data_IF_309975930960
#
_entry.id   IF_309975930960
#
_cell.length_a   1.000
_cell.length_b   1.000
_cell.length_c   1.000
_cell.angle_alpha   90.00
_cell.angle_beta   90.00
_cell.angle_gamma   90.00
#
_symmetry.space_group_name_H-M   'P 1'
#
loop_
_entity.id
_entity.type
_entity.pdbx_description
1 polymer ?
#
# COMPACT_ATOMS: atom_id res chain seq x y z
N UNK A 1 3.27 32.01 -16.74
CA UNK A 1 3.65 30.71 -17.66
C UNK A 1 4.23 29.58 -16.94
N UNK A 2 4.35 28.97 -15.62
CA UNK A 2 4.57 28.14 -15.00
C UNK A 2 3.33 26.94 -14.48
N UNK A 3 1.77 27.60 -14.50
CA UNK A 3 0.69 27.32 -14.76
C UNK A 3 0.71 26.44 -16.18
N UNK A 4 0.76 26.63 -17.17
CA UNK A 4 0.34 25.94 -18.34
C UNK A 4 1.44 24.52 -18.50
N UNK A 5 2.88 24.30 -17.81
CA UNK A 5 3.84 23.17 -17.93
C UNK A 5 2.72 22.34 -17.09
N UNK A 6 1.98 22.00 -15.98
CA UNK A 6 1.69 21.22 -15.30
C UNK A 6 0.38 20.73 -15.64
N UNK A 7 -0.71 21.94 -16.32
CA UNK A 7 -2.11 21.18 -17.31
C UNK A 7 -1.72 20.26 -18.14
N UNK A 8 -0.86 20.80 -18.80
CA UNK A 8 -0.61 19.76 -20.18
C UNK A 8 -0.25 18.71 -19.85
N UNK A 9 0.38 18.54 -19.63
CA UNK A 9 0.76 16.89 -18.82
C UNK A 9 -0.20 16.34 -18.07
N UNK A 10 -0.99 16.78 -17.19
CA UNK A 10 -1.94 16.45 -16.38
C UNK A 10 -2.91 15.93 -17.15
N UNK A 11 -3.61 16.89 -18.25
CA UNK A 11 -4.66 16.40 -19.32
C UNK A 11 -4.09 15.00 -19.78
N UNK A 12 -3.16 14.70 -20.50
CA UNK A 12 -2.19 13.77 -21.07
C UNK A 12 -2.29 12.58 -19.98
N UNK A 13 -2.11 12.63 -18.58
CA UNK A 13 -1.88 11.51 -17.36
C UNK A 13 -2.38 11.12 -16.92
N UNK A 14 -3.97 12.28 -16.49
CA UNK A 14 -4.92 11.75 -15.53
C UNK A 14 -6.07 10.86 -16.55
N UNK A 15 -5.98 11.21 -17.27
CA UNK A 15 -7.18 10.05 -18.37
C UNK A 15 -6.78 8.67 -17.85
N UNK A 16 -5.60 8.38 -18.00
CA UNK A 16 -5.05 7.63 -18.20
C UNK A 16 -4.36 6.72 -17.04
N UNK A 17 -4.60 7.05 -16.01
CA UNK A 17 -3.74 6.01 -14.27
C UNK A 17 -5.12 6.12 -13.65
N UNK A 18 -6.40 5.77 -14.19
CA UNK A 18 -7.79 5.42 -13.34
C UNK A 18 -8.34 4.22 -13.74
N UNK A 19 -7.66 3.66 -15.24
CA UNK A 19 -8.72 2.75 -15.92
C UNK A 19 -8.09 1.39 -16.46
N UNK A 20 -6.41 1.67 -16.12
CA UNK A 20 -5.86 0.39 -16.60
C UNK A 20 -5.15 -0.13 -15.65
N UNK A 21 -5.68 -1.08 -14.56
CA UNK A 21 -5.63 -1.94 -13.89
C UNK A 21 -5.80 -2.96 -14.66
N UNK A 22 -4.37 -3.78 -15.09
CA UNK A 22 -4.52 -5.30 -15.87
C UNK A 22 -5.29 -6.17 -15.28
N UNK A 23 -6.67 -6.29 -14.50
CA UNK A 23 -6.92 -6.87 -14.40
C UNK A 23 -6.02 -8.59 -15.24
N UNK A 24 -6.00 -9.66 -14.98
CA UNK A 24 -5.84 -10.51 -15.87
C UNK A 24 -6.50 -10.57 -16.98
N UNK A 25 -5.86 -10.36 -18.25
CA UNK A 25 -6.72 -9.57 -19.75
C UNK A 25 -7.49 -11.08 -19.66
N UNK A 26 -6.82 -12.03 -19.57
CA UNK A 26 -7.49 -13.33 -19.95
C UNK A 26 -8.67 -13.85 -18.96
N UNK A 27 -8.83 -13.24 -18.06
CA UNK A 27 -10.30 -13.11 -17.14
C UNK A 27 -11.21 -12.10 -18.13
N UNK A 28 -10.72 -10.90 -18.19
CA UNK A 28 -11.81 -9.77 -18.96
C UNK A 28 -12.25 -10.67 -20.17
N UNK A 29 -11.08 -10.97 -21.13
CA UNK A 29 -11.37 -11.71 -22.11
C UNK A 29 -12.72 -13.30 -22.13
N UNK A 30 -11.88 -13.69 -20.59
CA UNK A 30 -13.12 -15.07 -20.46
C UNK A 30 -14.50 -14.46 -20.51
N UNK A 31 -14.26 -13.33 -19.60
CA UNK A 31 -15.44 -12.73 -19.01
C UNK A 31 -16.73 -12.20 -20.15
N UNK A 32 -15.78 -11.40 -20.92
CA UNK A 32 -16.71 -11.14 -21.94
C UNK A 32 -16.92 -11.80 -22.85
N UNK A 33 -15.71 -12.65 -23.38
CA UNK A 33 -16.32 -13.83 -23.99
C UNK A 33 -17.76 -15.43 -23.49
N UNK A 34 -17.52 -15.57 -22.58
CA UNK A 34 -18.62 -16.35 -21.52
C UNK A 34 -20.05 -15.79 -20.96
N UNK A 35 -19.98 -14.68 -21.45
CA UNK A 35 -21.03 -13.55 -20.47
C UNK A 35 -21.60 -12.88 -22.39
N UNK A 36 -21.24 -13.52 -23.24
CA UNK A 36 -22.34 -13.59 -24.49
C UNK A 36 -23.88 -14.47 -24.75
N UNK A 37 -24.62 -13.43 -24.76
CA UNK A 37 -26.20 -13.34 -25.04
C UNK A 37 -25.66 -12.55 -25.55
N UNK A 38 -25.50 -12.29 -26.70
CA UNK A 38 -25.87 -11.32 -27.84
C UNK A 38 -26.55 -10.00 -28.02
N UNK A 39 -26.66 -8.64 -26.82
CA UNK A 39 -27.40 -8.23 -26.80
C UNK A 39 -26.84 -6.67 -26.58
N UNK A 40 -25.42 -6.98 -25.77
CA UNK A 40 -25.29 -5.33 -25.78
C UNK A 40 -23.57 -5.09 -26.19
N UNK A 41 -23.99 -4.11 -27.33
CA UNK A 41 -22.93 -3.58 -27.88
C UNK A 41 -21.40 -3.60 -27.56
N UNK A 42 -21.81 -2.63 -26.71
CA UNK A 42 -20.35 -1.71 -25.89
C UNK A 42 -19.95 -2.27 -25.13
N UNK A 43 -20.40 -4.14 -24.82
CA UNK A 43 -19.62 -4.69 -24.30
C UNK A 43 -18.79 -6.03 -25.54
N UNK A 44 -19.39 -5.75 -26.59
CA UNK A 44 -18.92 -6.59 -27.86
C UNK A 44 -17.74 -5.85 -27.96
N UNK A 45 -17.68 -4.51 -28.03
CA UNK A 45 -16.92 -3.14 -28.97
C UNK A 45 -15.48 -3.28 -27.86
N UNK A 46 -15.99 -3.41 -26.56
CA UNK A 46 -14.85 -3.31 -25.28
C UNK A 46 -13.98 -4.67 -25.35
N UNK A 47 -14.71 -5.86 -25.47
CA UNK A 47 -13.86 -7.31 -26.13
C UNK A 47 -13.13 -7.18 -27.38
N UNK A 48 -13.33 -6.51 -28.59
CA UNK A 48 -12.58 -6.18 -29.60
C UNK A 48 -11.78 -5.51 -29.44
N UNK A 49 -11.91 -4.15 -28.59
CA UNK A 49 -10.81 -3.70 -27.83
C UNK A 49 -9.40 -4.34 -27.38
N UNK A 50 -10.10 -5.11 -26.55
CA UNK A 50 -8.92 -5.75 -25.73
C UNK A 50 -7.86 -7.39 -26.52
N UNK A 51 -8.71 -7.37 -27.48
CA UNK A 51 -8.18 -8.49 -28.28
C UNK A 51 -7.50 -7.63 -29.50
N UNK A 52 -7.59 -6.13 -29.95
CA UNK A 52 -6.60 -5.81 -30.48
C UNK A 52 -5.21 -5.31 -29.89
N UNK A 53 -4.41 -6.02 -30.91
CA UNK A 53 -2.85 -5.99 -30.18
C UNK A 53 -2.39 -4.31 -30.16
N UNK A 54 -2.70 -3.73 -31.15
CA UNK A 54 -2.06 -2.33 -31.08
C UNK A 54 -3.19 -1.71 -29.35
N UNK A 55 -4.04 -2.01 -29.72
CA UNK A 55 -4.52 -1.04 -28.39
C UNK A 55 -4.21 -1.55 -27.06
N UNK A 56 -3.75 -2.57 -26.92
CA UNK A 56 -2.85 -3.92 -25.92
C UNK A 56 -1.71 -3.18 -25.85
N UNK A 57 -1.19 -3.01 -26.83
CA UNK A 57 0.35 -2.60 -27.28
C UNK A 57 0.72 -0.84 -26.49
N UNK A 58 -0.50 0.32 -26.95
CA UNK A 58 -0.79 1.36 -26.67
C UNK A 58 -0.64 1.40 -25.22
N UNK A 59 -2.03 0.77 -24.94
CA UNK A 59 -1.95 0.59 -23.20
C UNK A 59 -1.14 0.17 -22.51
N UNK A 60 -0.15 -1.03 -22.69
CA UNK A 60 0.96 -1.33 -22.16
C UNK A 60 2.01 -0.02 -21.79
N UNK A 61 2.15 0.23 -23.02
CA UNK A 61 3.23 1.37 -23.30
C UNK A 61 2.42 2.45 -22.54
N UNK A 62 1.68 3.05 -22.33
CA UNK A 62 1.07 4.06 -21.44
C UNK A 62 0.92 3.71 -20.31
N UNK A 63 0.98 2.48 -19.96
CA UNK A 63 1.29 1.29 -18.15
C UNK A 63 2.94 1.93 -18.17
N UNK A 64 3.90 1.65 -18.58
CA UNK A 64 5.41 1.69 -18.52
C UNK A 64 5.70 3.54 -18.42
N UNK A 65 4.94 3.84 -19.28
CA UNK A 65 4.87 5.51 -18.81
C UNK A 65 5.07 5.93 -17.58
N UNK A 66 3.31 5.33 -17.31
CA UNK A 66 2.97 5.82 -16.18
C UNK A 66 4.10 5.38 -14.91
N UNK A 67 4.23 4.26 -14.96
CA UNK A 67 5.88 3.99 -13.52
C UNK A 67 6.63 3.86 -13.35
N UNK A 68 7.56 4.61 -15.00
CA UNK A 68 8.49 4.75 -15.10
C UNK A 68 9.15 6.72 -14.72
N UNK A 69 8.12 7.37 -15.99
CA UNK A 69 8.14 8.62 -15.46
C UNK A 69 7.59 8.99 -14.98
N UNK A 70 5.87 9.23 -15.11
CA UNK A 70 4.64 10.15 -14.59
C UNK A 70 4.73 10.19 -12.99
N UNK A 71 4.79 8.54 -12.61
CA UNK A 71 4.53 8.63 -11.08
C UNK A 71 5.95 8.58 -10.24
N UNK A 72 6.84 8.51 -10.73
CA UNK A 72 8.06 8.83 -10.39
C UNK A 72 8.60 10.47 -10.24
N UNK A 73 8.22 10.96 -11.18
CA UNK A 73 8.53 12.48 -11.70
C UNK A 73 7.51 13.54 -10.72
N UNK A 74 6.14 13.37 -10.47
CA UNK A 74 5.60 13.62 -9.43
C UNK A 74 6.21 13.31 -8.15
N UNK A 75 6.89 12.39 -7.99
CA UNK A 75 7.10 12.28 -6.09
C UNK A 75 8.68 12.84 -6.47
N UNK A 76 9.58 12.92 -7.11
CA UNK A 76 10.62 13.82 -7.15
C UNK A 76 9.85 15.33 -6.86
N UNK A 77 8.99 15.66 -7.77
CA UNK A 77 8.40 17.38 -7.08
C UNK A 77 7.67 17.63 -5.82
N UNK A 78 6.98 16.42 -5.79
CA UNK A 78 6.82 16.81 -4.19
C UNK A 78 7.54 16.60 -2.90
N UNK A 79 8.51 15.75 -3.46
CA UNK A 79 9.91 15.63 -2.85
C UNK A 79 10.89 16.60 -2.22
N UNK A 80 11.25 17.63 -3.74
CA UNK A 80 12.05 18.88 -3.44
C UNK A 80 11.64 19.66 -2.52
N UNK A 81 12.55 20.22 -2.14
CA UNK A 81 12.51 21.35 -1.08
C UNK A 81 12.29 23.12 -2.08
N UNK A 82 12.62 23.10 -3.11
CA UNK A 82 12.86 24.23 -3.95
C UNK A 82 12.55 23.93 -5.72
N UNK A 83 11.87 25.01 -6.16
CA UNK A 83 11.09 24.71 -7.51
C UNK A 83 12.55 24.53 -8.52
N UNK A 84 13.55 25.16 -7.98
CA UNK A 84 15.00 25.37 -9.10
C UNK A 84 15.35 23.86 -8.82
N UNK A 85 15.36 22.79 -7.84
CA UNK A 85 15.76 21.41 -7.51
C UNK A 85 14.97 20.41 -8.68
N UNK A 86 14.35 21.22 -9.10
CA UNK A 86 13.46 20.37 -10.44
C UNK A 86 14.67 20.09 -11.47
N UNK A 87 15.37 21.14 -12.21
CA UNK A 87 16.29 20.92 -13.16
C UNK A 87 17.27 20.05 -13.33
N UNK A 88 17.87 19.27 -12.08
CA UNK A 88 18.45 18.47 -12.22
C UNK A 88 17.31 16.93 -13.06
N UNK A 89 16.10 16.83 -12.56
CA UNK A 89 15.11 16.03 -12.93
C UNK A 89 14.64 15.99 -13.98
N UNK A 90 14.58 16.95 -14.67
CA UNK A 90 14.10 17.59 -16.06
C UNK A 90 15.35 17.42 -17.09
N UNK A 91 16.55 17.75 -16.78
CA UNK A 91 17.17 16.85 -17.61
C UNK A 91 17.55 16.00 -17.68
N UNK A 92 17.80 15.10 -16.70
CA UNK A 92 17.72 13.34 -16.67
C UNK A 92 16.58 12.95 -17.77
N UNK A 93 15.77 13.36 -17.72
CA UNK A 93 14.10 12.72 -18.41
C UNK A 93 14.64 13.17 -19.62
N UNK A 94 14.60 14.62 -20.02
CA UNK A 94 15.33 14.89 -21.28
C UNK A 94 16.90 14.18 -21.90
N UNK A 95 17.24 13.66 -21.13
CA UNK A 95 18.67 13.14 -21.80
C UNK A 95 17.90 11.62 -22.03
N UNK A 96 17.38 10.85 -21.12
CA UNK A 96 16.44 9.77 -21.16
C UNK A 96 15.85 9.59 -22.68
N UNK A 97 14.65 10.52 -22.56
CA UNK A 97 13.76 11.05 -23.90
C UNK A 97 14.64 10.72 -25.22
N UNK A 98 15.64 11.59 -25.10
CA UNK A 98 16.14 11.62 -26.44
C UNK A 98 16.83 10.72 -26.97
N UNK A 99 17.48 9.37 -25.67
CA UNK A 99 18.05 8.25 -26.49
C UNK A 99 16.72 7.82 -26.92
N UNK A 100 15.74 7.18 -25.84
CA UNK A 100 15.50 6.20 -25.88
C UNK A 100 13.88 6.39 -27.06
N UNK A 101 13.54 7.64 -27.87
CA UNK A 101 12.80 7.67 -28.78
C UNK A 101 13.24 7.42 -30.21
N UNK A 102 14.81 7.08 -30.08
CA UNK A 102 15.36 5.74 -30.91
C UNK A 102 15.01 4.50 -31.12
N UNK A 103 15.76 4.25 -29.83
CA UNK A 103 15.36 2.38 -29.29
C UNK A 103 15.23 2.37 -27.71
N UNK A 104 13.47 1.63 -27.73
CA UNK A 104 12.86 1.53 -26.75
C UNK A 104 12.98 0.05 -25.70
N UNK A 105 13.93 -0.64 -26.54
CA UNK A 105 13.96 -2.27 -26.43
C UNK A 105 14.25 -2.34 -24.44
N UNK A 106 15.24 -1.67 -24.52
CA UNK A 106 15.62 -1.63 -22.97
C UNK A 106 14.44 -1.08 -22.17
N UNK A 107 13.93 -0.53 -22.68
CA UNK A 107 13.17 0.30 -21.60
C UNK A 107 11.43 -0.92 -21.61
N UNK A 108 11.28 -1.49 -22.52
CA UNK A 108 10.12 -2.38 -22.28
C UNK A 108 10.50 -3.40 -21.59
N UNK A 109 11.78 -4.05 -21.31
CA UNK A 109 12.35 -4.85 -20.11
C UNK A 109 12.57 -4.32 -19.06
N UNK A 110 12.61 -3.13 -18.51
CA UNK A 110 12.38 -2.23 -17.37
C UNK A 110 13.84 -1.98 -17.05
N UNK A 111 14.75 -1.95 -18.08
CA UNK A 111 16.57 -1.93 -17.99
C UNK A 111 17.37 -0.70 -17.86
N UNK A 112 16.09 0.39 -18.66
CA UNK A 112 16.71 1.63 -18.82
C UNK A 112 15.40 2.45 -18.04
N UNK A 113 15.67 3.21 -17.42
CA UNK A 113 14.69 3.88 -16.64
C UNK A 113 15.44 5.61 -16.60
N UNK A 114 14.36 6.33 -16.29
CA UNK A 114 14.83 7.91 -16.49
C UNK A 114 15.79 8.91 -14.84
N UNK A 115 15.53 7.90 -14.09
CA UNK A 115 15.56 8.72 -13.01
C UNK A 115 16.74 7.23 -12.08
N UNK A 116 17.75 7.93 -11.70
CA UNK A 116 18.47 7.30 -10.37
C UNK A 116 17.57 6.82 -9.23
N UNK A 117 17.92 5.25 -8.67
CA UNK A 117 17.02 4.86 -7.37
C UNK A 117 16.94 5.59 -6.86
N UNK A 118 18.06 6.20 -6.30
CA UNK A 118 18.57 7.15 -5.13
C UNK A 118 17.51 8.49 -5.16
N UNK A 119 16.88 8.67 -6.29
CA UNK A 119 16.27 9.75 -6.23
C UNK A 119 14.66 10.00 -6.22
N UNK A 120 14.52 8.65 -6.72
CA UNK A 120 13.04 8.10 -6.38
C UNK A 120 13.00 6.47 -6.84
N UNK A 121 11.96 6.12 -5.37
CA UNK A 121 12.24 4.12 -5.44
C UNK A 121 10.82 4.16 -6.56
N UNK A 122 10.69 3.74 -7.63
CA UNK A 122 10.00 3.11 -8.29
C UNK A 122 9.11 1.83 -7.30
N UNK A 123 8.09 2.02 -6.87
CA UNK A 123 7.88 0.99 -6.59
C UNK A 123 7.52 -0.70 -7.19
N UNK A 124 7.86 -1.56 -6.69
CA UNK A 124 8.38 -2.65 -8.05
C UNK A 124 6.79 -3.73 -7.25
N UNK A 125 5.59 -3.23 -7.82
CA UNK A 125 4.63 -3.72 -7.50
C UNK A 125 4.02 -4.86 -8.44
N UNK A 126 2.82 -5.89 -8.32
CA UNK A 126 2.72 -6.66 -9.30
C UNK A 126 2.22 -6.31 -10.57
N UNK A 127 2.25 -4.94 -10.72
CA UNK A 127 1.92 -4.18 -11.76
C UNK A 127 3.10 -3.90 -12.89
N UNK A 128 3.67 -3.69 -11.71
CA UNK A 128 5.25 -3.05 -12.89
C UNK A 128 6.02 -4.86 -13.03
N UNK A 129 5.60 -5.84 -12.43
CA UNK A 129 5.93 -7.07 -12.43
C UNK A 129 5.04 -7.67 -13.80
N UNK A 130 4.08 -7.54 -14.01
CA UNK A 130 3.38 -7.81 -15.18
C UNK A 130 3.34 -7.16 -16.80
N UNK A 131 4.05 -5.75 -16.70
CA UNK A 131 3.94 -4.80 -17.67
C UNK A 131 5.43 -4.82 -18.39
N UNK A 132 6.29 -5.34 -17.47
CA UNK A 132 8.09 -6.19 -18.74
C UNK A 132 7.96 -7.28 -18.54
N UNK A 133 7.40 -8.49 -18.15
CA UNK A 133 7.25 -9.50 -18.68
C UNK A 133 7.08 -9.52 -20.32
N UNK A 134 8.15 -10.01 -21.15
CA UNK A 134 8.11 -10.61 -22.60
C UNK A 134 6.56 -10.78 -22.63
N UNK A 135 5.94 -9.95 -24.02
CA UNK A 135 4.68 -10.16 -24.42
C UNK A 135 5.29 -10.15 -26.06
N UNK A 136 4.11 -10.97 -27.16
CA UNK A 136 3.66 -10.92 -28.28
C UNK A 136 3.48 -9.51 -28.94
N UNK A 137 3.07 -8.38 -28.08
CA UNK A 137 3.19 -7.27 -28.57
C UNK A 137 4.07 -6.70 -28.59
N UNK A 138 5.59 -7.39 -28.07
CA UNK A 138 6.56 -5.83 -27.69
C UNK A 138 7.26 -5.17 -28.60
N UNK A 139 6.70 -5.38 -29.76
CA UNK A 139 7.75 -4.73 -31.18
C UNK A 139 6.25 -3.82 -31.12
N UNK A 140 5.33 -3.80 -30.76
CA UNK A 140 4.27 -2.69 -31.20
C UNK A 140 4.23 -1.47 -29.92
N UNK A 141 4.49 -2.04 -28.72
CA UNK A 141 4.93 -1.73 -27.84
C UNK A 141 6.06 -0.73 -27.78
N UNK A 142 7.20 -1.02 -28.21
CA UNK A 142 8.40 -0.08 -28.57
C UNK A 142 7.96 0.81 -29.77
N UNK A 143 6.95 0.49 -30.82
CA UNK A 143 6.53 1.38 -31.80
C UNK A 143 6.30 2.56 -31.35
N UNK A 144 5.37 2.25 -30.52
CA UNK A 144 4.57 3.17 -29.83
C UNK A 144 4.96 4.17 -28.40
N UNK A 145 5.94 3.48 -27.91
CA UNK A 145 6.67 4.32 -26.93
C UNK A 145 7.52 4.96 -27.38
N UNK A 146 8.24 4.86 -28.39
CA UNK A 146 8.88 5.78 -28.85
C UNK A 146 8.72 6.82 -29.56
N UNK A 147 7.17 6.83 -30.59
CA UNK A 147 6.59 7.97 -30.59
C UNK A 147 5.83 8.95 -29.78
N UNK A 148 5.56 8.43 -28.70
CA UNK A 148 5.61 9.14 -27.31
C UNK A 148 6.28 9.58 -26.93
N UNK A 149 7.50 9.25 -26.50
CA UNK A 149 8.68 9.66 -25.85
C UNK A 149 8.73 10.75 -26.92
N UNK A 150 9.07 10.83 -28.89
CA UNK A 150 9.35 11.89 -29.42
C UNK A 150 8.37 13.37 -29.20
N UNK A 151 7.32 12.61 -29.01
CA UNK A 151 6.13 13.92 -28.58
C UNK A 151 6.44 14.22 -27.22
N UNK A 152 6.69 13.70 -26.02
CA UNK A 152 6.93 14.40 -25.00
C UNK A 152 8.13 14.77 -24.74
N UNK A 153 9.48 14.56 -25.42
CA UNK A 153 10.53 15.06 -25.39
C UNK A 153 10.43 16.27 -26.01
N UNK A 154 9.49 16.90 -27.17
CA UNK A 154 9.36 17.97 -28.18
C UNK A 154 8.58 19.15 -26.78
N UNK A 155 7.90 18.18 -26.29
CA UNK A 155 6.73 19.22 -25.38
C UNK A 155 7.27 19.51 -24.29
N UNK A 156 8.94 18.81 -23.34
CA UNK A 156 9.66 19.39 -22.37
C UNK A 156 10.18 20.18 -23.10
N UNK A 157 11.10 20.30 -23.62
CA UNK A 157 12.16 21.58 -24.46
C UNK A 157 11.06 22.41 -25.11
N UNK A 158 9.85 22.62 -25.25
CA UNK A 158 9.12 23.95 -25.12
C UNK A 158 9.17 24.34 -24.04
N UNK A 159 8.46 23.56 -22.84
CA UNK A 159 7.67 23.96 -21.78
C UNK A 159 8.72 23.80 -20.88
N UNK A 160 9.48 23.37 -20.69
CA UNK A 160 10.95 23.31 -19.58
C UNK A 160 11.83 24.56 -19.94
N UNK A 161 11.81 24.91 -21.01
CA UNK A 161 12.91 25.41 -21.34
C UNK A 161 13.60 26.32 -20.87
N UNK A 162 12.89 27.02 -20.03
CA UNK A 162 13.51 28.53 -18.50
C UNK A 162 14.54 27.16 -17.75
N UNK A 163 14.12 26.15 -17.18
CA UNK A 163 14.50 25.06 -16.58
C UNK A 163 15.65 24.13 -16.97
N UNK A 164 15.63 24.10 -18.54
CA UNK A 164 16.50 22.94 -19.23
C UNK A 164 17.94 23.81 -19.45
N UNK A 165 19.15 23.06 -19.77
CA UNK A 165 20.17 23.42 -19.91
C UNK A 165 20.14 24.90 -21.16
N UNK A 166 20.49 26.11 -20.51
CA UNK A 166 21.05 27.94 -21.16
C UNK A 166 19.00 28.34 -21.08
N UNK A 167 18.51 27.68 -20.02
CA UNK A 167 17.29 28.10 -20.16
C UNK A 167 17.56 29.26 -18.31
N UNK A 168 16.41 30.66 -18.50
CA UNK A 168 16.77 31.34 -17.95
C UNK A 168 16.94 30.77 -15.68
N UNK A 169 16.47 30.19 -15.69
CA UNK A 169 16.11 29.32 -14.13
C UNK A 169 17.28 27.97 -13.90
N UNK A 170 18.11 27.33 -14.78
CA UNK A 170 19.15 26.63 -15.05
C UNK A 170 20.20 26.49 -13.79
N UNK A 171 20.83 27.84 -14.43
CA UNK A 171 22.05 28.21 -13.52
C UNK A 171 21.82 28.71 -11.86
N UNK A 172 20.67 28.03 -11.29
CA UNK A 172 20.14 28.60 -9.95
C UNK A 172 20.77 30.05 -9.77
N UNK A 173 20.42 31.18 -9.99
CA UNK A 173 20.97 32.37 -9.73
C UNK A 173 20.87 32.62 -8.06
N UNK A 174 21.64 33.19 -7.47
CA UNK A 174 21.17 33.54 -6.02
C UNK A 174 19.97 34.65 -5.82
N UNK A 175 19.98 35.18 -6.21
CA UNK A 175 18.85 36.62 -6.17
C UNK A 175 17.26 35.64 -6.86
N UNK A 176 17.29 34.74 -7.40
CA UNK A 176 15.67 34.58 -7.50
C UNK A 176 15.57 33.29 -6.50
N UNK A 177 16.77 32.64 -5.92
CA UNK A 177 16.10 31.82 -5.34
C UNK A 177 15.58 32.20 -3.78
N UNK A 178 16.07 33.50 -3.52
CA UNK A 178 15.53 34.25 -2.44
C UNK A 178 14.50 34.73 -2.83
N UNK A 179 13.85 35.27 -3.47
CA UNK A 179 12.70 35.86 -4.08
C UNK A 179 11.42 34.76 -3.92
N UNK A 180 11.93 33.71 -4.80
CA UNK A 180 10.86 32.22 -5.21
C UNK A 180 10.86 31.35 -3.71
N UNK A 181 11.23 31.67 -2.34
CA UNK A 181 10.82 31.05 -1.34
C UNK A 181 9.37 30.87 -0.77
N UNK A 182 8.65 31.69 -1.36
CA UNK A 182 7.30 31.58 -0.91
C UNK A 182 6.23 31.22 -2.14
N UNK A 183 6.57 31.15 -3.32
CA UNK A 183 6.11 30.13 -4.09
C UNK A 183 5.85 28.95 -3.78
N UNK A 184 5.24 28.20 -4.30
CA UNK A 184 4.52 26.69 -3.96
C UNK A 184 5.21 25.80 -4.85
N UNK A 185 5.56 24.93 -4.51
CA UNK A 185 6.42 23.94 -5.43
C UNK A 185 5.90 23.83 -6.33
N UNK A 186 4.82 23.12 -6.46
CA UNK A 186 4.06 22.66 -7.43
C UNK A 186 2.73 23.25 -7.76
N UNK A 187 1.97 23.49 -8.54
CA UNK A 187 0.58 23.92 -9.54
C UNK A 187 -0.64 22.99 -8.91
N UNK A 188 -0.10 21.84 -7.80
CA UNK A 188 -1.33 20.87 -7.87
C UNK A 188 -2.34 20.60 -7.42
N UNK A 189 -2.40 21.70 -6.38
CA UNK A 189 -3.70 22.37 -5.88
C UNK A 189 -4.26 23.56 -6.60
N UNK A 190 -3.71 24.66 -7.38
CA UNK A 190 -4.34 25.35 -8.26
C UNK A 190 -4.57 24.92 -9.31
N UNK A 191 -4.30 23.19 -9.68
CA UNK A 191 -4.44 23.06 -11.08
C UNK A 191 -5.78 22.35 -10.86
N UNK A 192 -6.32 21.33 -9.36
CA UNK A 192 -6.78 20.97 -9.16
C UNK A 192 -8.31 21.53 -8.86
N UNK A 193 -8.21 23.07 -8.39
CA UNK A 193 -9.13 23.99 -9.08
C UNK A 193 -8.86 24.18 -9.87
N UNK A 194 -8.15 24.48 -10.65
CA UNK A 194 -8.01 25.22 -12.07
C UNK A 194 -8.62 24.27 -13.25
N UNK A 195 -8.53 22.76 -12.69
CA UNK A 195 -9.41 21.50 -13.84
C UNK A 195 -10.71 21.86 -13.40
N UNK A 196 -11.31 21.92 -12.27
CA UNK A 196 -12.78 21.80 -11.87
C UNK A 196 -13.51 23.24 -12.08
N UNK A 197 -12.23 24.46 -12.75
CA UNK A 197 -13.04 25.62 -13.24
C UNK A 197 -12.14 25.36 -14.83
N UNK A 198 -11.80 24.32 -15.61
CA UNK A 198 -11.66 24.02 -16.36
C UNK A 198 -12.66 24.04 -17.69
N UNK A 199 -13.98 23.45 -16.97
CA UNK A 199 -15.51 23.47 -17.14
C UNK A 199 -15.56 25.22 -17.10
N UNK A 200 -15.15 25.94 -17.01
CA UNK A 200 -14.96 27.65 -17.43
C UNK A 200 -14.16 27.98 -18.97
N UNK A 201 -13.31 27.11 -19.27
CA UNK A 201 -12.72 27.91 -20.47
C UNK A 201 -13.44 28.20 -21.88
N UNK A 202 -14.93 27.53 -21.81
CA UNK A 202 -16.57 27.87 -22.33
C UNK A 202 -16.59 29.42 -21.63
N UNK A 203 -16.18 30.40 -20.31
CA UNK A 203 -17.16 30.81 -20.01
C UNK A 203 -15.89 32.70 -20.09
N UNK A 204 -14.95 32.10 -20.92
CA UNK A 204 -14.57 33.62 -20.68
C UNK A 204 -15.12 34.65 -22.26
N UNK A 205 -15.06 34.11 -22.89
CA UNK A 205 -16.05 34.49 -24.13
C UNK A 205 -17.41 34.91 -23.58
N UNK A 206 -18.11 34.08 -22.78
CA UNK A 206 -19.36 34.45 -22.00
C UNK A 206 -19.27 35.37 -21.20
N UNK A 207 -18.42 35.05 -19.90
CA UNK A 207 -17.90 36.35 -19.29
C UNK A 207 -17.97 38.26 -19.54
N UNK A 208 -17.27 38.11 -20.78
CA UNK A 208 -16.96 39.07 -21.47
C UNK A 208 -18.36 39.67 -22.18
N UNK A 209 -19.08 38.78 -22.82
CA UNK A 209 -20.38 39.05 -23.05
C UNK A 209 -21.89 39.26 -22.42
N UNK A 210 -21.61 39.05 -20.92
CA UNK A 210 -21.88 39.40 -19.85
C UNK A 210 -22.22 41.16 -19.68
N UNK A 211 -22.99 42.15 -19.25
CA UNK A 211 -22.66 43.30 -19.34
C UNK A 211 -22.09 43.57 -17.61
N UNK A 212 -21.40 44.83 -17.50
CA UNK A 212 -19.98 44.99 -16.51
C UNK A 212 -20.83 44.64 -14.69
N UNK A 213 -21.98 45.12 -14.26
CA UNK A 213 -22.45 44.78 -13.50
C UNK A 213 -22.59 43.30 -13.07
N UNK A 214 -23.28 42.42 -13.94
CA UNK A 214 -23.44 41.22 -13.55
C UNK A 214 -22.19 40.20 -13.32
N UNK A 215 -21.40 40.68 -14.75
CA UNK A 215 -19.85 40.14 -14.41
C UNK A 215 -19.36 40.29 -12.62
N UNK A 216 -19.35 41.78 -12.45
CA UNK A 216 -18.38 41.51 -11.07
C UNK A 216 -19.37 41.36 -10.32
N UNK A 217 -20.57 41.20 -10.15
CA UNK A 217 -21.21 40.82 -9.24
C UNK A 217 -20.66 38.98 -9.10
N UNK A 218 -20.94 38.45 -10.34
CA UNK A 218 -20.41 36.87 -10.62
C UNK A 218 -18.79 36.80 -10.26
N UNK A 219 -17.81 37.74 -9.94
CA UNK A 219 -16.54 37.48 -9.57
C UNK A 219 -16.83 37.78 -8.12
N UNK A 220 -17.50 38.65 -7.50
CA UNK A 220 -17.39 38.62 -5.68
C UNK A 220 -17.98 37.16 -5.28
N UNK A 221 -19.40 36.88 -6.13
CA UNK A 221 -19.72 35.72 -5.61
C UNK A 221 -19.28 34.57 -5.67
N UNK A 222 -18.55 34.28 -6.65
CA UNK A 222 -17.32 33.62 -6.59
C UNK A 222 -16.16 33.56 -5.93
N UNK A 223 -15.35 34.66 -5.49
CA UNK A 223 -14.26 34.91 -4.66
C UNK A 223 -14.85 34.51 -2.95
N UNK A 224 -16.10 35.17 -2.69
CA UNK A 224 -16.66 34.97 -1.83
C UNK A 224 -17.13 33.19 -1.49
N UNK A 225 -17.66 32.82 -2.57
CA UNK A 225 -17.37 30.80 -2.13
C UNK A 225 -16.30 30.34 -2.62
N UNK A 226 -15.44 30.53 -2.76
CA UNK A 226 -13.88 30.24 -2.99
C UNK A 226 -13.52 30.48 -1.04
N UNK A 227 -13.58 31.44 -0.48
CA UNK A 227 -13.19 31.68 1.05
C UNK A 227 -14.08 30.54 1.71
N UNK A 228 -15.57 30.64 1.40
CA UNK A 228 -16.34 29.65 2.21
C UNK A 228 -15.66 28.31 2.25
N UNK A 229 -15.54 27.68 0.78
CA UNK A 229 -14.79 26.66 0.24
C UNK A 229 -13.90 25.89 0.85
N UNK A 230 -12.87 27.48 1.77
CA UNK A 230 -11.68 26.84 2.19
C UNK A 230 -11.70 26.67 3.55
N UNK A 231 -13.05 27.58 4.25
CA UNK A 231 -13.13 27.18 5.11
C UNK A 231 -13.53 25.95 5.85
N UNK A 232 -14.79 25.58 4.87
CA UNK A 232 -15.23 24.22 4.71
C UNK A 232 -13.96 22.93 4.80
N UNK A 233 -13.22 23.62 4.19
CA UNK A 233 -12.31 22.26 4.02
C UNK A 233 -11.09 22.42 5.03
N UNK A 234 -10.96 22.90 5.80
CA UNK A 234 -10.23 23.60 7.21
C UNK A 234 -10.80 22.87 8.36
N UNK A 235 -12.49 23.30 8.35
CA UNK A 235 -13.25 22.53 9.11
C UNK A 235 -13.30 20.85 9.12
N UNK A 236 -13.73 20.32 7.80
CA UNK A 236 -13.48 19.20 7.55
C UNK A 236 -11.94 18.25 8.46
N UNK A 237 -11.29 18.99 7.75
CA UNK A 237 -9.99 18.46 8.14
C UNK A 237 -9.54 18.10 9.39
N UNK A 238 -10.08 19.53 10.54
CA UNK A 238 -10.08 19.57 12.13
C UNK A 238 -11.08 18.11 12.65
N UNK A 239 -12.17 17.84 11.82
CA UNK A 239 -13.15 17.09 12.15
C UNK A 239 -12.36 15.57 11.73
N UNK A 240 -11.62 15.62 11.02
CA UNK A 240 -10.91 14.06 10.24
C UNK A 240 -10.06 14.01 11.58
N UNK A 241 -9.40 15.09 11.97
CA UNK A 241 -8.25 14.48 13.23
C UNK A 241 -9.04 14.48 14.22
N UNK A 242 -10.42 15.08 14.45
CA UNK A 242 -10.57 14.57 15.69
C UNK A 242 -11.53 13.45 16.08
N UNK A 243 -11.73 12.99 14.83
CA UNK A 243 -11.91 11.16 14.47
C UNK A 243 -11.11 10.23 14.38
N UNK A 244 -9.94 10.63 14.22
CA UNK A 244 -8.80 9.96 14.42
C UNK A 244 -8.38 9.40 15.42
N UNK A 245 -8.11 11.09 16.27
CA UNK A 245 -7.74 10.54 17.79
C UNK A 245 -8.71 9.79 18.66
N UNK A 246 -9.77 10.13 18.38
CA UNK A 246 -11.44 9.03 18.78
C UNK A 246 -10.83 7.51 18.71
N UNK A 247 -10.39 7.37 17.34
CA UNK A 247 -10.53 5.97 16.69
C UNK A 247 -9.06 5.26 17.73
N UNK A 248 -8.17 6.08 17.95
CA UNK A 248 -6.83 5.70 18.51
C UNK A 248 -7.27 5.42 20.03
N UNK A 249 -7.80 6.44 20.31
CA UNK A 249 -8.03 5.81 22.24
C UNK A 249 -9.16 4.84 22.29
N UNK A 250 -10.06 4.57 21.34
CA UNK A 250 -11.06 3.40 21.23
C UNK A 250 -10.09 2.12 21.30
N UNK A 251 -9.00 1.94 20.30
CA UNK A 251 -8.36 1.16 19.77
C UNK A 251 -7.47 0.62 21.10
N UNK A 252 -6.83 2.00 21.68
CA UNK A 252 -5.99 1.61 23.03
C UNK A 252 -6.55 1.12 24.23
N UNK A 253 -7.73 1.21 24.05
CA UNK A 253 -8.67 0.56 25.18
C UNK A 253 -9.11 -0.74 25.10
N UNK A 254 -9.60 -1.07 23.65
CA UNK A 254 -9.88 -2.41 23.83
C UNK A 254 -8.50 -3.17 23.70
N UNK A 255 -7.06 -2.56 23.25
CA UNK A 255 -5.87 -3.54 23.38
C UNK A 255 -5.67 -3.80 24.99
N UNK A 256 -6.18 -2.83 25.95
CA UNK A 256 -5.79 -2.79 27.03
C UNK A 256 -6.53 -3.87 27.68
N UNK A 257 -7.89 -3.64 27.37
CA UNK A 257 -8.80 -4.75 27.78
C UNK A 257 -8.54 -6.28 27.48
N UNK A 258 -8.28 -6.65 25.86
CA UNK A 258 -7.60 -7.98 25.63
C UNK A 258 -6.45 -8.52 26.12
N UNK A 259 -5.63 -7.43 26.83
CA UNK A 259 -4.53 -7.78 27.59
C UNK A 259 -5.07 -8.18 29.17
N UNK A 260 -5.74 -7.25 29.71
CA UNK A 260 -6.29 -7.53 30.62
C UNK A 260 -7.37 -9.13 31.01
N UNK A 261 -8.03 -9.43 30.35
CA UNK A 261 -8.64 -10.69 30.08
C UNK A 261 -7.59 -11.59 30.00
N UNK A 262 -6.78 -11.55 28.86
CA UNK A 262 -5.55 -12.94 28.63
C UNK A 262 -4.29 -12.70 30.19
N UNK A 263 -4.62 -11.89 30.51
CA UNK A 263 -3.62 -12.11 32.21
C UNK A 263 -4.55 -12.77 33.27
N UNK A 264 -5.85 -12.52 33.65
CA UNK A 264 -6.92 -12.98 34.29
C UNK A 264 -7.20 -14.53 33.91
N UNK A 265 -7.30 -14.85 32.37
CA UNK A 265 -6.51 -16.18 31.99
C UNK A 265 -6.32 -16.69 32.71
N UNK A 266 -4.61 -16.20 32.52
CA UNK A 266 -3.05 -17.00 32.54
C UNK A 266 -3.28 -17.25 34.64
N UNK A 267 -4.03 -16.25 35.28
CA UNK A 267 -4.15 -15.72 36.65
C UNK A 267 -5.12 -17.71 37.21
N UNK A 268 -6.28 -17.51 36.36
CA UNK A 268 -7.24 -18.51 36.51
C UNK A 268 -6.27 -19.93 36.12
N UNK A 269 -5.64 -20.09 35.20
CA UNK A 269 -4.68 -21.14 34.98
C UNK A 269 -4.08 -21.38 36.10
N UNK A 270 -3.05 -20.63 36.38
CA UNK A 270 -2.09 -20.90 37.64
C UNK A 270 -2.65 -21.13 38.71
N UNK A 271 -3.69 -20.21 39.13
CA UNK A 271 -4.45 -20.58 40.34
C UNK A 271 -4.94 -22.59 40.83
N UNK A 272 -5.38 -22.94 39.26
CA UNK A 272 -5.72 -24.09 38.60
C UNK A 272 -4.92 -25.37 39.46
N UNK A 273 -3.99 -25.00 38.83
CA UNK A 273 -2.67 -25.22 39.07
C UNK A 273 -1.92 -25.48 40.52
N UNK A 274 -1.80 -24.03 40.71
CA UNK A 274 -1.46 -24.09 42.35
C UNK A 274 -2.56 -25.17 43.20
N UNK A 275 -4.13 -25.23 43.04
CA UNK A 275 -5.02 -26.36 43.75
C UNK A 275 -4.17 -27.68 43.30
N UNK A 276 -3.65 -28.17 42.41
CA UNK A 276 -3.83 -29.67 41.84
C UNK A 276 -2.73 -29.82 41.54
N UNK A 277 -1.71 -29.14 41.66
CA UNK A 277 0.33 -29.10 41.34
C UNK A 277 0.28 -29.55 40.03
N UNK A 278 1.51 -29.47 39.77
CA UNK A 278 1.89 -29.12 38.55
C UNK A 278 2.47 -30.63 38.38
N UNK A 279 2.02 -31.86 37.25
CA UNK A 279 2.52 -32.87 37.06
C UNK A 279 4.22 -33.51 35.93
N UNK A 280 4.74 -33.60 36.44
CA UNK A 280 6.03 -33.17 36.05
C UNK A 280 6.73 -34.95 35.16
N UNK A 281 6.10 -35.71 35.54
CA UNK A 281 6.21 -37.66 34.41
C UNK A 281 4.51 -38.05 35.04
N UNK A 282 4.93 -39.01 34.17
CA UNK A 282 4.19 -40.16 33.91
C UNK A 282 3.63 -40.74 34.89
N UNK A 283 4.13 -41.09 35.92
CA UNK A 283 4.22 -41.69 36.59
C UNK A 283 3.59 -40.75 38.01
N UNK A 284 3.84 -39.36 38.33
CA UNK A 284 3.68 -38.33 38.77
C UNK A 284 2.03 -38.31 38.11
N UNK A 285 1.42 -38.39 36.63
CA UNK A 285 0.35 -38.13 36.41
C UNK A 285 -0.66 -39.07 36.87
N UNK A 286 -0.26 -40.57 36.72
CA UNK A 286 -1.18 -41.72 37.43
C UNK A 286 -1.31 -41.78 39.01
N UNK A 287 -0.67 -41.38 39.77
CA UNK A 287 -0.08 -41.20 41.19
C UNK A 287 -1.20 -39.92 41.50
N UNK A 288 -1.20 -38.81 40.91
CA UNK A 288 -2.15 -37.88 41.47
C UNK A 288 -3.58 -38.15 40.79
N UNK A 289 -3.73 -39.03 39.78
CA UNK A 289 -5.07 -39.12 39.16
C UNK A 289 -5.97 -40.34 40.03
N UNK A 290 -4.75 -40.99 40.55
CA UNK A 290 -5.92 -41.83 41.71
C UNK A 290 -5.78 -41.70 42.94
N UNK A 291 -4.98 -40.32 43.53
CA UNK A 291 -5.55 -39.52 44.92
C UNK A 291 -6.93 -38.85 44.95
N UNK A 292 -7.48 -38.80 43.04
CA UNK A 292 -8.70 -37.83 43.32
C UNK A 292 -10.03 -39.04 43.01
N UNK A 293 -10.96 -38.86 43.96
CA UNK A 293 -12.31 -39.69 44.29
C UNK A 293 -12.69 -39.54 43.40
N UNK A 294 -13.20 -38.24 43.00
CA UNK A 294 -14.10 -37.69 41.56
C UNK A 294 -13.82 -37.88 40.27
N UNK A 295 -14.74 -38.69 39.22
CA UNK A 295 -14.16 -38.83 37.87
C UNK A 295 -14.37 -36.96 37.22
N UNK A 296 -15.43 -36.50 37.88
CA UNK A 296 -15.34 -34.92 37.34
C UNK A 296 -14.60 -34.38 37.71
N UNK A 297 -13.72 -34.43 38.99
CA UNK A 297 -12.36 -33.30 39.24
C UNK A 297 -11.19 -34.09 38.68
N UNK A 298 -11.04 -35.54 38.16
CA UNK A 298 -9.95 -35.58 37.74
C UNK A 298 -9.96 -35.37 36.00
N UNK A 299 -11.41 -35.30 35.49
CA UNK A 299 -11.31 -34.73 34.16
C UNK A 299 -10.99 -32.69 34.02
N UNK A 300 -11.55 -32.57 35.09
CA UNK A 300 -11.29 -31.09 35.56
C UNK A 300 -9.54 -30.61 36.00
N UNK A 301 -8.41 -31.69 36.70
CA UNK A 301 -7.23 -31.19 36.73
C UNK A 301 -6.58 -31.57 35.69
N UNK A 302 -7.16 -32.53 34.43
CA UNK A 302 -6.22 -33.34 33.40
C UNK A 302 -6.41 -31.86 32.74
N UNK A 303 -8.03 -30.81 32.23
CA UNK A 303 -7.95 -29.64 31.54
C UNK A 303 -7.06 -28.89 32.10
N UNK A 304 -7.01 -28.55 33.44
CA UNK A 304 -6.20 -27.28 34.05
C UNK A 304 -4.41 -28.00 33.34
N UNK A 305 -4.55 -28.66 33.51
CA UNK A 305 -2.63 -29.21 33.11
C UNK A 305 -2.43 -28.64 31.79
N UNK A 306 -3.66 -29.17 30.81
CA UNK A 306 -3.06 -29.35 29.39
C UNK A 306 -3.07 -27.96 29.47
N UNK A 307 -4.50 -26.66 29.92
CA UNK A 307 -4.68 -25.56 29.56
C UNK A 307 -3.31 -24.72 29.88
N UNK A 308 -3.09 -25.13 31.18
CA UNK A 308 -1.84 -24.27 31.57
C UNK A 308 -0.49 -24.65 30.41
N UNK A 309 -0.24 -25.86 30.39
CA UNK A 309 0.54 -26.24 28.92
C UNK A 309 0.29 -25.52 27.93
N UNK A 310 -0.20 -25.44 27.57
CA UNK A 310 -1.01 -24.58 26.44
C UNK A 310 -0.64 -23.00 26.01
N UNK A 311 -1.22 -22.58 27.70
CA UNK A 311 -1.21 -20.75 27.44
C UNK A 311 -0.44 -20.31 28.35
N UNK A 312 0.30 -21.07 29.22
CA UNK A 312 1.50 -20.49 29.86
C UNK A 312 2.65 -20.83 30.17
N UNK A 313 3.21 -22.37 29.79
CA UNK A 313 4.38 -22.56 28.95
C UNK A 313 4.61 -22.78 27.81
N UNK A 314 3.59 -22.33 26.52
CA UNK A 314 4.09 -22.11 25.51
C UNK A 314 3.98 -23.22 25.01
N UNK A 315 3.63 -24.83 25.60
CA UNK A 315 4.69 -25.92 24.82
C UNK A 315 4.15 -26.31 23.46
N UNK A 316 5.44 -26.26 22.68
CA UNK A 316 5.07 -26.35 21.02
C UNK A 316 4.86 -27.80 20.60
N UNK A 317 3.94 -28.21 20.75
CA UNK A 317 3.40 -29.46 20.63
C UNK A 317 2.23 -29.44 19.49
N UNK A 318 1.42 -30.58 18.76
CA UNK A 318 0.65 -30.43 17.77
C UNK A 318 -0.59 -30.07 18.41
N UNK A 319 -1.65 -29.17 17.76
CA UNK A 319 -2.72 -28.58 18.44
C UNK A 319 -4.03 -29.80 18.76
N UNK A 320 -3.92 -30.91 18.44
CA UNK A 320 -4.61 -32.16 18.55
C UNK A 320 -4.66 -32.55 19.98
N UNK A 321 -3.68 -32.46 20.61
CA UNK A 321 -3.24 -32.42 22.16
C UNK A 321 -3.97 -31.63 22.89
N UNK A 322 -4.43 -30.54 22.84
CA UNK A 322 -5.17 -29.75 23.54
C UNK A 322 -6.24 -29.77 23.17
N UNK A 323 -7.05 -30.50 22.44
CA UNK A 323 -8.21 -30.36 21.96
C UNK A 323 -9.35 -31.53 22.79
N UNK A 324 -10.03 -30.54 23.89
CA UNK A 324 -11.12 -31.96 24.51
C UNK A 324 -12.15 -32.23 24.45
N UNK A 325 -12.59 -31.81 23.15
CA UNK A 325 -13.32 -32.76 22.17
C UNK A 325 -12.92 -33.31 21.06
N UNK A 326 -13.39 -34.37 20.24
CA UNK A 326 -13.18 -34.62 18.89
C UNK A 326 -14.96 -34.93 18.26
N UNK A 327 -15.01 -34.27 17.13
CA UNK A 327 -16.60 -34.13 16.52
C UNK A 327 -17.83 -34.45 17.55
N UNK A 328 -17.71 -33.06 18.50
CA UNK A 328 -18.70 -32.71 19.32
C UNK A 328 -18.71 -34.05 20.55
N UNK A 329 -17.70 -34.91 20.45
CA UNK A 329 -17.88 -35.87 21.82
C UNK A 329 -16.35 -35.66 22.43
N UNK A 330 -16.66 -35.79 24.19
CA UNK A 330 -16.14 -35.35 25.27
C UNK A 330 -15.29 -36.34 24.85
N UNK A 331 -13.22 -35.71 25.22
CA UNK A 331 -12.32 -37.05 25.35
C UNK A 331 -12.76 -37.90 26.90
N UNK A 332 -12.65 -38.84 26.74
CA UNK A 332 -12.85 -39.61 27.95
C UNK A 332 -11.56 -39.65 28.82
N UNK A 333 -11.27 -39.71 30.24
CA UNK A 333 -10.24 -39.87 31.16
C UNK A 333 -9.08 -40.45 30.46
N UNK A 334 -9.15 -41.41 29.58
CA UNK A 334 -8.13 -42.44 29.74
C UNK A 334 -7.04 -41.61 28.53
N UNK A 335 -8.06 -41.48 27.48
CA UNK A 335 -7.49 -40.19 26.07
C UNK A 335 -7.12 -39.07 27.01
N UNK A 336 -7.33 -37.97 27.71
CA UNK A 336 -6.85 -37.12 28.78
C UNK A 336 -5.31 -37.33 28.76
N UNK A 337 -5.49 -38.27 29.73
CA UNK A 337 -4.37 -38.55 30.17
C UNK A 337 -3.05 -39.26 29.81
N UNK A 338 -3.78 -39.73 28.28
CA UNK A 338 -2.52 -40.12 27.09
C UNK A 338 -2.06 -38.85 26.48
N UNK A 339 -2.78 -37.80 26.25
CA UNK A 339 -2.72 -36.56 25.77
C UNK A 339 -1.45 -36.18 26.57
N UNK A 340 -1.91 -36.00 28.04
CA UNK A 340 -0.89 -35.36 28.74
C UNK A 340 0.76 -35.78 28.75
N UNK A 341 0.54 -37.23 29.07
CA UNK A 341 1.65 -37.94 29.07
C UNK A 341 2.36 -37.67 27.50
N UNK A 342 1.99 -37.63 26.58
CA UNK A 342 2.86 -37.16 25.58
C UNK A 342 3.39 -36.14 25.04
N UNK A 343 2.63 -34.82 25.83
CA UNK A 343 3.27 -33.99 25.90
C UNK A 343 4.78 -33.70 27.54
N UNK A 344 4.03 -34.42 28.22
CA UNK A 344 5.42 -34.17 29.38
C UNK A 344 6.45 -34.95 28.53
N UNK A 345 6.41 -36.27 28.19
CA UNK A 345 7.31 -36.95 27.70
C UNK A 345 8.39 -35.94 26.25
N UNK A 346 7.14 -35.20 25.46
CA UNK A 346 7.72 -34.32 24.80
C UNK A 346 8.88 -33.21 25.36
N UNK A 347 8.46 -32.53 26.46
CA UNK A 347 9.19 -31.85 27.10
C UNK A 347 10.23 -32.14 27.62
N UNK A 348 10.34 -33.25 28.27
CA UNK A 348 11.80 -33.79 28.62
C UNK A 348 12.69 -34.17 27.85
N UNK A 349 12.38 -34.16 26.50
CA UNK A 349 13.25 -34.80 25.30
C UNK A 349 13.64 -33.00 25.15
N UNK A 350 13.34 -31.97 24.95
CA UNK A 350 13.79 -30.91 24.72
C UNK A 350 15.04 -30.35 25.51
N UNK A 351 14.64 -30.74 27.10
CA UNK A 351 15.62 -30.06 28.16
C UNK A 351 16.66 -31.05 28.04
N UNK A 352 16.76 -32.61 27.47
CA UNK A 352 18.00 -33.22 27.32
C UNK A 352 18.57 -32.86 26.03
N UNK A 353 18.17 -32.40 25.14
CA UNK A 353 18.93 -31.79 23.81
C UNK A 353 19.39 -30.40 24.44
N UNK A 354 19.45 -29.61 25.13
CA UNK A 354 19.62 -28.18 25.43
C UNK A 354 20.46 -28.29 26.26
N UNK A 355 21.12 -29.24 27.04
CA UNK A 355 22.27 -29.73 28.13
C UNK A 355 23.39 -30.20 27.92
N UNK A 356 23.25 -30.54 25.86
CA UNK A 356 24.01 -30.94 24.90
C UNK A 356 24.87 -30.03 24.53
N UNK A 357 24.25 -28.95 24.12
CA UNK A 357 24.47 -28.16 23.02
C UNK A 357 24.23 -26.37 24.00
N UNK A 358 24.55 -26.42 24.95
CA UNK A 358 24.68 -24.81 25.73
C UNK A 358 26.04 -24.83 25.54
N UNK A 359 26.17 -23.71 24.51
CA UNK A 359 26.85 -22.58 23.81
C UNK A 359 25.75 -21.60 22.94
N UNK A 360 25.74 -20.31 23.74
CA UNK A 360 25.14 -19.50 22.84
C UNK A 360 23.77 -19.73 23.16
N UNK A 361 22.83 -19.02 23.56
CA UNK A 361 21.20 -18.96 22.93
C UNK A 361 20.70 -17.78 23.68
N UNK A 362 20.77 -16.56 22.82
CA UNK A 362 20.66 -15.25 23.50
C UNK A 362 18.95 -15.04 23.49
N UNK A 363 18.62 -14.35 24.77
CA UNK A 363 17.14 -13.96 24.77
C UNK A 363 16.72 -13.13 23.53
N UNK A 364 16.06 -13.37 22.57
CA UNK A 364 15.52 -12.58 21.71
C UNK A 364 13.88 -11.81 22.60
N UNK A 365 14.60 -10.95 23.01
CA UNK A 365 13.05 -9.91 23.57
C UNK A 365 12.50 -9.31 22.93
N UNK A 366 10.79 -9.31 23.49
CA UNK A 366 9.66 -9.24 22.39
C UNK A 366 9.79 -7.67 21.96
N UNK A 367 10.80 -6.97 21.84
CA UNK A 367 11.25 -5.65 21.32
C UNK A 367 11.05 -5.58 19.22
N UNK A 368 11.14 -6.71 19.52
CA UNK A 368 10.77 -6.80 17.83
C UNK A 368 10.02 -7.10 17.26
N UNK A 369 8.55 -7.01 17.81
CA UNK A 369 7.18 -6.96 17.37
C UNK A 369 6.37 -5.81 17.42
N UNK A 370 7.25 -4.91 18.11
CA UNK A 370 7.02 -3.15 18.04
C UNK A 370 7.39 -2.43 17.09
N UNK A 371 8.20 -3.30 16.49
CA UNK A 371 8.64 -2.12 15.08
C UNK A 371 8.44 -2.40 13.89
N UNK A 372 7.88 -3.42 13.79
CA UNK A 372 6.73 -4.17 12.58
C UNK A 372 5.22 -3.32 12.69
N UNK A 373 5.03 -2.96 13.65
CA UNK A 373 3.84 -2.22 14.05
C UNK A 373 4.00 -1.03 13.39
N UNK A 374 5.28 -0.35 14.08
CA UNK A 374 5.20 1.22 13.85
C UNK A 374 5.76 1.77 12.19
N UNK A 375 5.86 0.51 11.48
CA UNK A 375 5.56 1.13 9.56
C UNK A 375 4.43 1.07 8.85
N UNK A 376 3.34 -0.08 9.92
CA UNK A 376 2.29 0.93 9.22
C UNK A 376 1.57 1.90 9.47
N UNK A 377 1.95 2.90 10.15
CA UNK A 377 1.02 3.84 10.84
C UNK A 377 1.38 5.51 9.80
N UNK A 378 2.50 5.20 8.90
CA UNK A 378 2.47 6.47 7.74
C UNK A 378 1.90 6.24 6.81
N UNK A 379 0.82 5.65 6.67
CA UNK A 379 0.02 5.33 5.43
C UNK A 379 -1.74 5.76 5.80
#
# INVERSE_FOLDING_TARGET
MSNLFASHITDLMCSFTWTCHLLPQENIKHFLHSFQGCTNRLLSSVYQDICNPLLVAGSRALGIISKIITGPLWRNIECKTHILDINDTLTALCSFLAEAKDDCSEVVTGKHLPFPEESCKIENDIVMGELFKPDETDVMTIQVLQALFSCMLNLLDRQAADHLPGGKYFSKPTDISAESKSVLKHNKLPEFFFWSVGFFVETDEWLQSLDDVTRIQLINDSRKEGKNIRLKFKERLKTIEEKRVETLKLKEKEISEKKKRVLKKKETFTNDILFFGLWQSREDIKLKLEEIPSNAEKKKALKSQLNFRKNVFFTKSDKSYFLFSSKKIQKTIPELTEQLCKLVDESKSVATIESSSSSSFHFLSENNKAQIYRRNIYW
#
